data_IF_359490627641
#
_entry.id   IF_359490627641
#
_cell.length_a   1.000
_cell.length_b   1.000
_cell.length_c   1.000
_cell.angle_alpha   90.00
_cell.angle_beta   90.00
_cell.angle_gamma   90.00
#
_symmetry.space_group_name_H-M   'P 1'
#
loop_
_entity.id
_entity.type
_entity.pdbx_description
1 polymer ?
#
# COMPACT_ATOMS: atom_id res chain seq x y z
N UNK A 1 -6.24 3.22 18.81
CA UNK A 1 -5.29 3.47 17.98
C UNK A 1 -6.21 2.79 16.55
N UNK A 2 -6.59 4.14 15.50
CA UNK A 2 -7.19 3.44 14.49
C UNK A 2 -6.51 3.15 13.53
N UNK A 3 -5.85 3.88 12.99
CA UNK A 3 -5.05 3.86 11.87
C UNK A 3 -3.36 3.68 11.99
N UNK A 4 -2.98 2.85 11.03
CA UNK A 4 -1.62 2.70 10.65
C UNK A 4 -1.22 3.10 9.65
N UNK A 5 -0.75 4.48 8.99
CA UNK A 5 -0.17 4.63 7.44
C UNK A 5 0.89 3.91 6.82
N UNK A 6 1.04 3.59 6.01
CA UNK A 6 2.77 2.77 5.39
C UNK A 6 2.60 3.44 4.37
N UNK A 7 3.87 3.87 4.11
CA UNK A 7 4.71 3.90 2.61
C UNK A 7 6.11 2.73 2.97
N UNK A 8 6.10 2.44 1.60
CA UNK A 8 7.21 2.25 1.59
C UNK A 8 8.34 2.74 0.62
N UNK A 9 9.65 2.64 1.18
CA UNK A 9 10.81 3.92 0.23
C UNK A 9 11.84 2.89 -0.50
N UNK A 10 11.66 3.34 -1.64
CA UNK A 10 13.24 2.80 -2.37
C UNK A 10 13.76 3.68 -2.89
N UNK A 11 14.92 4.27 -2.66
CA UNK A 11 15.64 5.37 -3.36
C UNK A 11 14.78 6.29 -3.78
N UNK A 12 14.53 7.35 -2.70
CA UNK A 12 13.10 7.87 -2.49
C UNK A 12 13.44 9.42 -3.38
N UNK A 13 12.45 9.81 -4.13
CA UNK A 13 12.14 11.37 -4.24
C UNK A 13 11.73 12.16 -3.02
N UNK A 14 12.27 12.36 -1.71
CA UNK A 14 11.73 12.58 -0.60
C UNK A 14 10.81 13.98 -0.76
N UNK A 15 10.94 14.83 -1.43
CA UNK A 15 10.03 15.98 -1.33
C UNK A 15 8.87 15.42 -1.24
N UNK A 16 8.20 14.94 -2.06
CA UNK A 16 6.59 14.30 -2.14
C UNK A 16 6.30 13.52 -0.76
N UNK A 17 7.03 12.85 -0.79
CA UNK A 17 7.43 11.56 0.80
C UNK A 17 7.00 12.36 2.24
N UNK A 18 7.46 13.78 2.64
CA UNK A 18 7.35 14.36 3.36
C UNK A 18 6.12 15.06 3.35
N UNK A 19 5.48 16.11 2.30
CA UNK A 19 4.19 16.45 2.10
C UNK A 19 3.30 15.25 2.28
N UNK A 20 3.35 14.01 1.82
CA UNK A 20 2.39 12.80 2.27
C UNK A 20 2.23 12.64 3.30
N UNK A 21 3.35 12.56 4.43
CA UNK A 21 3.21 12.28 5.64
C UNK A 21 2.46 13.32 6.57
N UNK A 22 2.88 14.59 5.97
CA UNK A 22 2.03 15.65 6.76
C UNK A 22 0.73 15.81 6.41
N UNK A 23 0.09 15.55 5.20
CA UNK A 23 -1.36 15.40 4.40
C UNK A 23 -1.78 14.23 5.62
N UNK A 24 -0.99 13.00 4.90
CA UNK A 24 -1.87 12.31 5.88
C UNK A 24 -2.27 12.20 7.58
N UNK A 25 -1.22 12.43 8.41
CA UNK A 25 -1.22 12.92 9.57
C UNK A 25 -2.52 14.25 10.09
N UNK A 26 -2.34 14.78 9.31
CA UNK A 26 -3.25 16.25 9.14
C UNK A 26 -5.29 15.39 8.72
N UNK A 27 -4.96 14.81 8.30
CA UNK A 27 -6.31 13.40 7.82
C UNK A 27 -6.90 13.25 8.79
N UNK A 28 -5.93 12.32 10.21
CA UNK A 28 -6.59 11.93 11.01
C UNK A 28 -7.13 13.01 12.41
N UNK A 29 -6.72 14.26 12.23
CA UNK A 29 -7.14 15.01 12.72
C UNK A 29 -8.57 15.59 12.29
N UNK A 30 -8.31 15.90 11.26
CA UNK A 30 -9.70 15.93 10.91
C UNK A 30 -10.90 15.03 10.75
N UNK A 31 -10.72 13.78 10.67
CA UNK A 31 -11.52 12.51 11.19
C UNK A 31 -11.91 12.44 12.43
N UNK A 32 -11.29 13.04 13.30
CA UNK A 32 -11.07 12.16 15.04
C UNK A 32 -10.59 10.82 14.98
N UNK A 33 -9.55 11.00 14.49
CA UNK A 33 -8.92 9.33 14.54
C UNK A 33 -7.64 9.44 15.22
N UNK A 34 -7.48 8.08 16.09
CA UNK A 34 -5.92 7.77 16.32
C UNK A 34 -5.27 7.58 15.48
N UNK A 35 -3.93 7.81 14.88
CA UNK A 35 -3.33 6.82 13.81
C UNK A 35 -1.55 7.29 14.18
N UNK A 36 -0.74 6.57 13.54
CA UNK A 36 0.65 6.51 13.72
C UNK A 36 0.96 6.38 11.80
N UNK A 37 2.08 6.71 11.50
CA UNK A 37 2.86 6.77 10.41
C UNK A 37 3.95 5.88 10.44
N UNK A 38 4.05 4.47 9.68
CA UNK A 38 4.68 3.96 9.76
C UNK A 38 5.51 3.91 8.34
N UNK A 39 6.85 4.87 8.06
CA UNK A 39 8.05 4.46 7.15
C UNK A 39 8.69 3.21 6.96
N UNK A 40 8.63 2.48 5.92
CA UNK A 40 9.55 1.04 5.74
C UNK A 40 10.38 1.58 4.24
N UNK A 41 11.55 1.85 4.89
CA UNK A 41 12.74 1.97 4.02
C UNK A 41 13.45 0.66 3.62
N UNK A 42 13.45 -0.08 2.40
CA UNK A 42 14.77 -0.77 1.39
C UNK A 42 15.60 -0.01 0.95
N UNK A 43 16.07 1.16 1.00
CA UNK A 43 16.80 1.89 0.81
C UNK A 43 18.26 1.70 0.92
N UNK A 44 19.77 1.60 0.33
CA UNK A 44 21.29 0.99 1.08
C UNK A 44 21.50 1.30 1.97
N UNK A 45 21.22 2.68 2.03
CA UNK A 45 21.33 3.54 3.53
C UNK A 45 20.28 4.21 3.54
N UNK A 46 19.97 4.22 5.32
CA UNK A 46 18.97 5.01 5.44
C UNK A 46 18.03 6.04 5.44
N UNK A 47 17.32 6.68 4.73
CA UNK A 47 16.76 7.70 4.15
C UNK A 47 16.72 8.87 5.68
N UNK A 48 17.61 9.82 5.43
CA UNK A 48 18.00 10.42 6.77
C UNK A 48 16.80 11.71 7.05
N UNK A 49 16.25 12.09 5.80
CA UNK A 49 14.92 13.00 5.78
C UNK A 49 13.37 12.35 6.63
N UNK A 50 13.17 10.82 6.53
CA UNK A 50 12.81 10.20 7.71
C UNK A 50 13.05 9.61 8.71
N UNK A 51 14.57 9.72 8.94
CA UNK A 51 14.99 9.58 10.46
C UNK A 51 14.59 11.43 11.03
N UNK A 52 14.93 12.06 10.24
CA UNK A 52 14.36 13.30 10.69
C UNK A 52 12.49 13.43 11.03
N UNK A 53 11.86 13.20 9.81
CA UNK A 53 10.91 12.86 10.79
C UNK A 53 10.04 12.35 12.06
N UNK A 54 10.21 10.70 11.82
CA UNK A 54 10.70 10.42 13.15
C UNK A 54 10.95 11.16 14.67
N UNK A 55 12.04 11.75 14.25
CA UNK A 55 12.62 12.74 15.35
C UNK A 55 11.94 14.02 15.88
N UNK A 56 11.18 14.42 14.68
CA UNK A 56 10.46 15.68 15.12
C UNK A 56 8.86 15.16 14.78
N UNK A 57 8.25 14.03 14.85
CA UNK A 57 6.39 13.45 15.41
C UNK A 57 7.04 12.31 15.91
N UNK A 58 6.85 12.04 17.27
CA UNK A 58 6.22 10.71 18.02
C UNK A 58 5.40 10.19 16.80
N UNK A 59 4.08 10.51 16.11
CA UNK A 59 2.99 9.64 15.73
C UNK A 59 4.28 8.81 14.22
N UNK A 60 4.97 9.48 13.88
CA UNK A 60 5.87 8.91 12.48
C UNK A 60 7.19 7.77 12.91
N UNK A 61 6.35 6.56 12.53
CA UNK A 61 7.98 5.23 12.70
C UNK A 61 8.69 5.40 11.72
N UNK A 62 9.79 4.95 11.93
CA UNK A 62 11.02 4.62 10.99
C UNK A 62 11.42 3.05 10.72
N UNK A 63 11.21 2.65 9.90
CA UNK A 63 11.70 1.17 10.02
C UNK A 63 12.75 0.78 8.64
N UNK A 64 14.26 0.98 9.13
CA UNK A 64 14.88 0.57 7.78
C UNK A 64 15.53 -0.86 7.81
N UNK A 65 15.22 -1.68 6.50
CA UNK A 65 15.41 -2.54 6.13
C UNK A 65 17.50 -2.94 6.53
N UNK A 66 17.93 -2.16 6.94
CA UNK A 66 19.55 -2.47 7.18
C UNK A 66 20.08 -2.74 5.38
N UNK A 67 19.54 -1.48 4.86
CA UNK A 67 20.07 -2.04 3.27
C UNK A 67 19.73 -3.32 2.51
N UNK A 68 19.12 -3.72 3.08
CA UNK A 68 18.37 -5.36 2.35
C UNK A 68 16.96 -4.48 1.60
N UNK A 69 16.78 -4.96 0.35
CA UNK A 69 15.90 -4.53 -0.16
C UNK A 69 14.53 -6.09 -0.49
N UNK A 70 13.99 -5.58 0.71
CA UNK A 70 12.63 -6.92 0.77
C UNK A 70 11.56 -6.57 -0.11
N UNK A 71 11.83 -6.24 -1.12
CA UNK A 71 10.60 -5.24 -2.13
C UNK A 71 9.35 -5.04 -1.14
N UNK A 72 8.06 -5.15 -2.01
CA UNK A 72 7.38 -4.36 -1.42
C UNK A 72 6.42 -5.39 -0.98
N UNK A 73 6.11 -6.37 -1.05
CA UNK A 73 5.11 -7.56 -0.12
C UNK A 73 5.95 -7.79 0.79
N UNK A 74 7.58 -7.91 1.16
CA UNK A 74 8.40 -8.26 1.96
C UNK A 74 7.80 -6.92 3.24
N UNK A 75 7.93 -5.67 2.74
CA UNK A 75 7.63 -4.30 3.65
C UNK A 75 6.61 -4.09 4.08
N UNK A 76 5.69 -4.40 3.36
CA UNK A 76 4.33 -4.48 3.34
C UNK A 76 4.12 -5.66 4.88
N UNK A 77 4.49 -6.81 4.42
CA UNK A 77 4.36 -7.55 5.81
C UNK A 77 4.89 -7.27 7.06
N UNK A 78 6.38 -6.76 6.91
CA UNK A 78 6.87 -6.44 7.81
C UNK A 78 6.34 -4.84 8.69
N UNK A 79 5.34 -4.18 8.05
CA UNK A 79 4.36 -3.22 8.13
C UNK A 79 3.55 -3.88 9.15
N UNK A 80 2.66 -4.55 8.55
CA UNK A 80 1.13 -5.68 9.40
C UNK A 80 1.60 -5.70 10.58
N UNK A 81 3.06 -6.48 10.82
CA UNK A 81 3.30 -7.18 12.02
C UNK A 81 3.71 -6.15 12.65
N UNK A 82 3.78 -5.16 12.36
CA UNK A 82 4.92 -3.69 13.61
C UNK A 82 3.74 -2.81 13.46
N UNK A 83 2.46 -2.66 12.99
CA UNK A 83 1.51 -1.47 12.84
C UNK A 83 0.60 -1.63 14.06
N UNK A 84 0.09 -0.92 14.80
CA UNK A 84 -0.43 -0.54 16.14
C UNK A 84 -1.92 -0.04 16.02
N UNK A 85 -2.71 0.09 14.60
CA UNK A 85 -3.73 0.42 14.48
C UNK A 85 -4.37 -0.41 14.16
N UNK A 86 -5.83 -0.64 14.23
CA UNK A 86 -6.47 -1.86 13.98
C UNK A 86 -6.83 -1.50 12.59
N UNK A 87 -6.76 -0.72 11.74
CA UNK A 87 -6.88 -0.50 10.13
C UNK A 87 -5.39 0.06 9.76
N UNK A 88 -4.66 -0.70 8.56
CA UNK A 88 -3.42 -0.32 7.58
C UNK A 88 -3.96 0.17 6.46
N UNK A 89 -3.50 1.57 6.25
CA UNK A 89 -3.64 2.15 5.39
C UNK A 89 -2.34 2.21 4.56
N UNK A 90 -2.17 1.41 3.39
CA UNK A 90 -0.77 2.16 2.71
C UNK A 90 -1.01 3.20 1.74
N UNK A 91 0.03 3.93 1.53
CA UNK A 91 -0.13 4.64 0.75
C UNK A 91 1.33 4.94 0.01
N UNK A 92 1.19 4.78 -1.70
CA UNK A 92 2.38 4.20 -2.20
C UNK A 92 3.14 6.36 -2.78
N UNK A 93 4.17 6.13 -2.35
CA UNK A 93 5.06 7.35 -1.95
C UNK A 93 4.66 8.19 -3.86
N UNK A 94 4.62 7.81 -4.52
CA UNK A 94 4.87 8.25 -5.91
C UNK A 94 3.25 8.68 -5.91
N UNK A 95 2.01 9.07 -5.70
CA UNK A 95 0.75 9.23 -5.90
C UNK A 95 0.44 10.12 -5.40
N UNK A 96 -0.11 11.16 -5.97
CA UNK A 96 -0.80 12.69 -5.30
C UNK A 96 -2.21 12.40 -4.03
N UNK A 97 -2.09 12.94 -3.17
CA UNK A 97 -2.72 12.99 -2.35
C UNK A 97 -4.37 13.35 -2.35
N UNK A 98 -5.21 12.98 -1.91
CA UNK A 98 -6.71 13.19 -2.45
C UNK A 98 -6.96 14.54 -1.61
N UNK A 99 -7.29 15.40 -1.68
CA UNK A 99 -7.76 16.70 -1.10
C UNK A 99 -8.84 16.44 -0.49
N UNK A 100 -10.06 15.64 -0.27
CA UNK A 100 -10.81 15.62 0.52
C UNK A 100 -10.82 14.83 1.92
N UNK A 101 -10.96 15.66 3.07
CA UNK A 101 -10.79 15.17 3.91
C UNK A 101 -11.34 13.79 4.92
N UNK A 102 -12.66 13.52 3.84
CA UNK A 102 -13.34 12.44 4.65
C UNK A 102 -13.01 11.10 4.06
N UNK A 103 -11.21 11.18 2.79
CA UNK A 103 -11.20 10.03 2.08
C UNK A 103 -11.31 9.01 3.29
N UNK A 104 -10.25 9.09 4.79
CA UNK A 104 -9.72 8.37 5.70
C UNK A 104 -11.20 7.47 5.70
N UNK A 105 -12.10 8.23 6.25
CA UNK A 105 -13.43 7.53 6.77
C UNK A 105 -13.89 6.67 5.89
N UNK A 106 -13.91 7.10 4.72
CA UNK A 106 -14.88 6.52 3.44
C UNK A 106 -13.58 5.21 3.01
N UNK A 107 -12.33 5.21 3.30
CA UNK A 107 -11.43 4.44 3.35
C UNK A 107 -11.72 3.38 3.72
N UNK A 108 -11.64 3.55 5.66
CA UNK A 108 -11.59 2.26 6.56
C UNK A 108 -13.31 1.80 7.00
N UNK A 109 -14.60 2.70 6.39
CA UNK A 109 -15.72 2.31 6.76
C UNK A 109 -16.17 1.13 6.76
N UNK A 110 -15.69 0.37 5.05
CA UNK A 110 -16.54 -0.61 4.53
C UNK A 110 -15.60 -1.82 5.19
N UNK A 111 -14.68 -1.65 5.73
CA UNK A 111 -13.88 -2.92 6.70
C UNK A 111 -14.48 -3.32 7.97
N UNK A 112 -15.75 -2.37 8.26
CA UNK A 112 -16.68 -2.35 9.66
C UNK A 112 -17.40 -4.05 9.00
N UNK A 113 -17.95 -4.31 7.68
CA UNK A 113 -18.23 -5.17 7.78
C UNK A 113 -16.98 -6.64 7.18
N UNK A 114 -16.97 -7.86 8.17
CA UNK A 114 -15.97 -8.39 7.70
C UNK A 114 -15.50 -9.10 6.87
N UNK A 115 -16.53 -9.45 6.30
CA UNK A 115 -16.99 -10.13 4.72
C UNK A 115 -15.73 -9.24 3.39
N UNK A 116 -15.25 -8.03 4.06
CA UNK A 116 -14.94 -6.97 2.94
C UNK A 116 -13.10 -7.26 3.36
N UNK A 117 -12.08 -7.54 2.54
CA UNK A 117 -10.64 -8.06 2.92
C UNK A 117 -10.15 -6.80 3.05
N UNK A 118 -10.38 -6.01 1.51
CA UNK A 118 -9.65 -5.08 1.37
C UNK A 118 -10.54 -3.50 0.86
N UNK A 119 -9.78 -2.40 1.57
CA UNK A 119 -11.12 -1.09 0.77
C UNK A 119 -10.34 -0.26 -0.26
N UNK A 120 -10.55 0.58 -1.64
CA UNK A 120 -9.85 1.06 -1.67
C UNK A 120 -10.91 1.66 -3.74
N UNK A 121 -9.75 1.87 -4.49
CA UNK A 121 -10.28 1.55 -5.88
C UNK A 121 -9.93 0.74 -6.61
N UNK A 122 -11.60 0.17 -7.09
CA UNK A 122 -11.24 -1.34 -6.91
C UNK A 122 -11.93 -0.86 -9.04
N UNK A 123 -11.11 -1.78 -9.65
CA UNK A 123 -10.75 -1.96 -11.47
C UNK A 123 -10.44 -2.70 -11.72
N UNK A 124 -10.93 -3.30 -13.01
CA UNK A 124 -10.33 -4.32 -13.73
C UNK A 124 -8.92 -4.51 -14.16
N UNK A 125 -8.27 -5.52 -13.74
CA UNK A 125 -6.85 -5.69 -14.27
C UNK A 125 -6.97 -6.17 -15.39
N UNK A 126 -6.03 -4.72 -16.43
CA UNK A 126 -6.15 -5.01 -17.25
C UNK A 126 -5.04 -5.77 -17.82
N UNK A 127 -5.16 -7.29 -17.93
CA UNK A 127 -3.42 -7.93 -18.32
C UNK A 127 -3.06 -8.01 -19.24
N UNK A 128 -3.71 -7.64 -20.64
CA UNK A 128 -4.36 -7.42 -21.95
C UNK A 128 -2.59 -6.84 -22.34
N UNK A 129 -2.19 -5.82 -21.70
CA UNK A 129 -0.90 -5.01 -22.01
C UNK A 129 0.45 -5.68 -21.60
N UNK A 130 0.52 -6.86 -20.76
CA UNK A 130 1.79 -7.59 -20.82
C UNK A 130 1.54 -8.73 -21.63
N UNK A 131 2.08 -8.45 -22.84
CA UNK A 131 2.10 -10.21 -23.76
C UNK A 131 2.80 -11.53 -23.28
N UNK A 132 3.17 -10.84 -22.31
CA UNK A 132 3.89 -12.57 -21.45
C UNK A 132 2.75 -13.53 -20.49
N UNK A 133 1.38 -12.96 -20.36
CA UNK A 133 0.64 -13.46 -19.24
C UNK A 133 0.28 -14.74 -20.12
N UNK A 134 0.19 -15.67 -19.15
CA UNK A 134 -0.60 -17.07 -20.19
C UNK A 134 -2.37 -17.10 -19.71
N UNK A 135 -2.80 -17.16 -21.19
CA UNK A 135 -4.13 -16.89 -21.37
C UNK A 135 -5.26 -17.65 -20.56
N UNK A 136 -4.77 -18.62 -19.96
CA UNK A 136 -5.47 -18.81 -18.72
C UNK A 136 -5.72 -17.92 -17.71
N UNK A 137 -5.34 -16.72 -17.82
CA UNK A 137 -5.24 -15.75 -16.38
C UNK A 137 -6.36 -14.72 -17.36
N UNK A 138 -6.85 -14.30 -18.27
CA UNK A 138 -7.12 -13.44 -19.02
C UNK A 138 -8.27 -12.69 -18.97
N UNK A 139 -9.28 -13.98 -17.52
CA UNK A 139 -10.21 -12.72 -17.31
C UNK A 139 -10.01 -11.54 -16.31
N UNK A 140 -10.55 -10.55 -16.60
CA UNK A 140 -10.70 -9.61 -15.66
C UNK A 140 -10.82 -9.82 -14.31
N UNK A 141 -9.75 -9.76 -13.95
CA UNK A 141 -9.67 -9.99 -12.38
C UNK A 141 -10.02 -8.53 -11.82
N UNK A 142 -10.58 -8.42 -11.31
CA UNK A 142 -10.88 -6.99 -10.11
C UNK A 142 -9.48 -7.17 -8.84
N UNK A 143 -9.35 -5.90 -9.04
CA UNK A 143 -8.38 -5.62 -7.50
C UNK A 143 -8.78 -4.24 -7.20
N UNK A 144 -7.87 -4.32 -5.90
CA UNK A 144 -7.89 -3.37 -5.47
C UNK A 144 -6.64 -2.35 -5.63
N UNK A 145 -6.72 -0.97 -6.12
CA UNK A 145 -5.35 -0.36 -7.34
C UNK A 145 -4.33 -0.17 -6.00
N UNK A 146 -2.90 -0.43 -6.16
CA UNK A 146 -1.26 -0.08 -5.39
C UNK A 146 -1.61 1.08 -5.26
N UNK A 147 -2.41 1.80 -4.98
CA UNK A 147 -1.69 2.97 -4.71
C UNK A 147 -1.84 3.44 -3.28
N UNK A 148 -3.54 3.41 -3.32
CA UNK A 148 -4.02 3.70 -1.96
C UNK A 148 -4.70 2.94 -1.77
N UNK A 149 -4.79 2.32 -0.35
CA UNK A 149 -6.18 0.92 0.00
C UNK A 149 -6.05 0.58 1.60
N UNK A 150 -6.59 0.08 1.95
CA UNK A 150 -6.86 -0.31 3.00
C UNK A 150 -7.59 -1.73 3.45
N UNK A 151 -6.77 -2.58 4.38
CA UNK A 151 -7.47 -3.34 5.50
C UNK A 151 -7.35 -4.00 6.92
N UNK A 152 -8.01 -4.60 7.53
CA UNK A 152 -8.07 -4.20 8.95
C UNK A 152 -6.71 -5.48 9.15
N UNK A 153 -5.67 -4.62 9.69
CA UNK A 153 -4.40 -5.02 10.77
C UNK A 153 -4.13 -6.42 10.83
N UNK A 154 -5.05 -6.75 11.70
CA UNK A 154 -5.44 -8.38 11.98
C UNK A 154 -5.23 -9.39 10.95
N UNK A 155 -6.13 -8.96 9.99
CA UNK A 155 -6.54 -9.75 8.49
C UNK A 155 -5.33 -9.57 7.73
N UNK A 156 -4.43 -8.90 7.53
CA UNK A 156 -3.09 -8.87 6.64
C UNK A 156 -2.05 -9.92 7.62
N UNK A 157 -2.03 -9.35 8.80
CA UNK A 157 -1.17 -10.78 9.60
C UNK A 157 -1.37 -11.99 9.57
N UNK A 158 -2.64 -12.48 9.82
CA UNK A 158 -2.67 -13.69 9.23
C UNK A 158 -2.83 -14.20 7.87
N UNK A 159 -3.06 -13.48 6.58
CA UNK A 159 -3.95 -13.67 5.42
C UNK A 159 -1.85 -13.39 4.58
N UNK A 160 -1.43 -12.44 4.92
CA UNK A 160 -0.15 -11.95 4.50
C UNK A 160 0.23 -11.62 3.06
N UNK A 161 1.25 -11.22 2.79
CA UNK A 161 1.50 -11.17 1.46
C UNK A 161 2.08 -12.59 0.50
N UNK A 162 2.06 -12.89 -0.51
CA UNK A 162 3.21 -13.47 -1.51
C UNK A 162 4.07 -13.13 -1.59
N UNK A 163 5.42 -14.22 -1.46
CA UNK A 163 6.85 -13.73 -1.83
C UNK A 163 6.84 -14.33 -3.77
N UNK A 164 5.51 -14.68 -4.26
CA UNK A 164 5.59 -15.07 -5.59
C UNK A 164 5.62 -13.45 -6.41
N UNK A 165 5.09 -12.22 -5.88
CA UNK A 165 4.95 -11.27 -6.66
C UNK A 165 5.50 -10.18 -5.34
N UNK A 166 6.80 -10.36 -5.44
CA UNK A 166 7.76 -9.41 -4.37
C UNK A 166 7.50 -7.88 -4.55
N UNK A 167 7.27 -7.38 -5.90
CA UNK A 167 6.82 -6.05 -5.89
C UNK A 167 6.22 -6.11 -6.79
N UNK A 168 5.81 -6.32 -8.27
CA UNK A 168 4.49 -5.84 -9.05
C UNK A 168 3.88 -6.82 -8.74
N UNK A 169 2.31 -6.38 -8.77
CA UNK A 169 0.99 -7.22 -8.93
C UNK A 169 0.86 -8.05 -7.79
N UNK A 170 1.76 -7.16 -6.53
CA UNK A 170 1.55 -7.68 -5.07
C UNK A 170 -0.07 -7.30 -5.01
N UNK A 171 -0.83 -6.51 -4.97
CA UNK A 171 -2.05 -5.63 -5.01
C UNK A 171 -2.53 -7.04 -5.86
N UNK A 172 -2.81 -7.33 -6.83
CA UNK A 172 -3.61 -8.20 -7.82
C UNK A 172 -3.42 -9.55 -7.04
N UNK A 173 -2.29 -10.17 -6.82
CA UNK A 173 -2.29 -11.49 -6.33
C UNK A 173 -2.92 -11.28 -4.64
N UNK A 174 -2.91 -10.40 -4.01
CA UNK A 174 -3.47 -10.00 -2.73
C UNK A 174 -5.10 -10.18 -2.89
N UNK A 175 -5.41 -9.40 -3.56
CA UNK A 175 -6.99 -8.92 -3.70
C UNK A 175 -7.80 -10.27 -4.39
N UNK A 176 -6.54 -11.22 -5.38
CA UNK A 176 -6.88 -12.13 -6.24
C UNK A 176 -7.02 -13.52 -4.85
N UNK A 177 -6.37 -13.73 -3.98
CA UNK A 177 -6.63 -14.51 -3.13
C UNK A 177 -7.31 -14.42 -1.67
N UNK A 178 -7.67 -13.26 -1.57
CA UNK A 178 -9.07 -12.55 -0.95
C UNK A 178 -10.49 -13.01 -1.80
N UNK A 179 -10.47 -13.31 -2.87
CA UNK A 179 -11.44 -13.20 -3.60
C UNK A 179 -11.73 -14.59 -3.47
N UNK A 180 -10.75 -15.86 -3.96
CA UNK A 180 -10.86 -17.25 -3.54
C UNK A 180 -11.00 -17.82 -2.19
N UNK A 181 -10.58 -16.66 -1.37
CA UNK A 181 -11.07 -17.53 -0.17
C UNK A 181 -12.50 -16.76 0.58
N UNK A 182 -13.39 -16.33 -0.48
CA UNK A 182 -14.53 -15.96 -0.22
C UNK A 182 -14.88 -14.84 0.17
N UNK A 183 -14.02 -13.86 0.63
CA UNK A 183 -13.81 -11.98 0.89
C UNK A 183 -14.12 -11.21 -0.25
N UNK A 184 -14.57 -10.73 -0.02
CA UNK A 184 -15.30 -9.46 -1.09
C UNK A 184 -14.07 -7.81 -1.09
N UNK A 185 -14.13 -7.36 -2.23
CA UNK A 185 -13.37 -5.88 -2.46
C UNK A 185 -14.01 -4.61 -2.34
N UNK A 186 -13.79 -3.82 -1.30
CA UNK A 186 -14.68 -2.84 -1.11
C UNK A 186 -14.60 -1.78 -2.42
N UNK A 187 -14.89 -1.57 -3.34
CA UNK A 187 -14.80 0.06 -3.80
C UNK A 187 -15.51 1.41 -3.34
N UNK A 188 -14.00 2.01 -2.97
CA UNK A 188 -14.42 3.53 -2.92
C UNK A 188 -14.17 5.01 -3.84
N UNK A 189 -15.20 5.28 -4.55
CA UNK A 189 -15.04 6.00 -5.74
C UNK A 189 -14.37 7.08 -5.38
N UNK A 190 -14.46 7.86 -3.90
CA UNK A 190 -14.05 8.78 -3.69
C UNK A 190 -12.03 8.86 -3.75
N UNK A 191 -11.58 7.82 -3.45
CA UNK A 191 -9.89 7.34 -4.06
C UNK A 191 -9.55 7.61 -5.02
N UNK A 192 -9.66 8.51 -5.58
CA UNK A 192 -8.57 8.81 -7.28
C UNK A 192 -6.83 8.61 -6.94
N UNK A 193 -6.64 7.23 -7.01
CA UNK A 193 -5.09 7.60 -6.67
C UNK A 193 -4.64 7.89 -8.66
N UNK A 194 -4.29 8.80 -8.57
CA UNK A 194 -3.25 9.83 -9.60
C UNK A 194 -1.71 9.08 -9.80
N UNK A 195 -1.81 8.25 -10.56
CA UNK A 195 -0.15 7.32 -10.55
C UNK A 195 0.35 8.58 -11.10
N UNK A 196 1.54 9.56 -10.38
CA UNK A 196 2.43 10.51 -10.86
C UNK A 196 3.49 9.11 -12.11
N UNK A 197 3.32 9.96 -12.73
CA UNK A 197 4.11 9.37 -14.27
C UNK A 197 5.03 7.60 -13.59
N UNK A 198 4.81 6.69 -13.60
CA UNK A 198 5.78 5.90 -13.97
C UNK A 198 6.54 5.35 -15.18
N UNK A 199 7.97 6.13 -14.99
CA UNK A 199 8.91 5.67 -16.04
C UNK A 199 8.72 4.21 -15.80
N UNK A 200 8.51 3.70 -16.79
CA UNK A 200 8.82 2.21 -17.12
C UNK A 200 10.42 1.90 -16.92
N UNK A 201 10.64 1.74 -15.54
CA UNK A 201 12.28 0.58 -15.08
C UNK A 201 12.35 -0.22 -16.17
N UNK A 202 13.11 -0.75 -16.67
CA UNK A 202 12.74 -1.75 -17.56
C UNK A 202 13.37 -3.16 -16.55
N UNK A 203 14.33 -2.48 -15.31
CA UNK A 203 14.82 -3.52 -14.24
C UNK A 203 13.19 -3.64 -13.56
N UNK A 204 12.15 -3.03 -13.21
CA UNK A 204 11.12 -3.51 -12.54
C UNK A 204 10.31 -4.83 -13.54
N UNK A 205 10.47 -4.88 -14.43
CA UNK A 205 9.92 -6.24 -15.54
C UNK A 205 10.60 -7.40 -15.49
N UNK A 206 11.67 -7.27 -15.07
CA UNK A 206 12.63 -8.48 -14.87
C UNK A 206 12.51 -9.39 -14.25
N UNK A 207 11.50 -9.41 -13.07
CA UNK A 207 10.54 -10.10 -12.11
C UNK A 207 9.83 -10.62 -12.30
N UNK A 208 8.59 -10.07 -13.42
CA UNK A 208 7.72 -10.58 -13.88
C UNK A 208 8.14 -11.93 -15.02
N UNK A 209 9.24 -11.69 -15.94
CA UNK A 209 10.15 -12.67 -16.68
C UNK A 209 10.51 -14.19 -16.01
N UNK A 210 11.30 -13.53 -14.64
CA UNK A 210 11.80 -15.06 -14.39
C UNK A 210 10.70 -15.95 -13.05
N UNK A 211 9.54 -15.48 -12.99
CA UNK A 211 8.38 -16.27 -13.24
C UNK A 211 8.10 -17.23 -13.75
N UNK A 212 8.50 -17.41 -14.84
CA UNK A 212 8.20 -18.64 -16.20
C UNK A 212 8.07 -20.23 -15.63
#
# INVERSE_FOLDING_TARGET
MDVTFITVLHQPDWSRTGAIVRDVLGSLEACDLTGEYLIVDNSSAPTMEAVRLAAEDQRVRFLWNQGYNVYLAGALTTAALQAHGRHLVYCCASHGLINDPSWLTDLIAPLADESNALAGHVQPCAFNRVASVPADIIEPQIHVQGGVWSARTAFLREFGFSHRFPFEFCDVDLSRRCLAAGYQLASVPSIVSIAGGVIPDPERYKYVHDYR
#
